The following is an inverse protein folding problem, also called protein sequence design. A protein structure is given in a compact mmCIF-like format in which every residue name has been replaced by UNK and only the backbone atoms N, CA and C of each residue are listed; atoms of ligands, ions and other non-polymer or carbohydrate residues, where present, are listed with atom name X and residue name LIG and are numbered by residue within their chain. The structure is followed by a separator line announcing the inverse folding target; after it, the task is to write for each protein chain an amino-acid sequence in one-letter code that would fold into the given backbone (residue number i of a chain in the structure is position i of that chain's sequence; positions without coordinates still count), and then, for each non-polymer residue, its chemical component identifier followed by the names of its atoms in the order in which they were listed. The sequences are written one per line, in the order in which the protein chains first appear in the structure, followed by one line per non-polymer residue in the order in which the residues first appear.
data_IF_083087998969
#
_entry.id   IF_083087998969
#
_cell.length_a   1.000
_cell.length_b   1.000
_cell.length_c   1.000
_cell.angle_alpha   90.00
_cell.angle_beta   90.00
_cell.angle_gamma   90.00
#
_symmetry.space_group_name_H-M   'P 1'
#
loop_
_entity.id
_entity.type
_entity.pdbx_description
1 polymer ?
#
# COMPACT_ATOMS: atom_id res chain seq x y z
N UNK A 1 10.01 14.79 1.64
CA UNK A 1 11.27 14.13 2.56
C UNK A 1 10.66 14.61 4.03
N UNK A 2 9.79 15.67 4.71
CA UNK A 2 9.34 16.34 5.35
C UNK A 2 8.17 14.83 5.93
N UNK A 3 7.47 14.38 5.39
CA UNK A 3 6.22 13.41 5.05
C UNK A 3 6.95 12.19 5.60
N UNK A 4 7.63 11.68 5.19
CA UNK A 4 8.52 10.57 5.74
C UNK A 4 9.50 10.92 6.99
N UNK A 5 9.76 11.90 7.24
CA UNK A 5 11.02 12.37 8.72
C UNK A 5 9.61 11.96 9.75
N UNK A 6 8.14 12.48 9.30
CA UNK A 6 7.09 12.34 10.82
C UNK A 6 6.91 11.01 10.59
N UNK A 7 6.48 10.62 9.28
CA UNK A 7 6.41 9.16 9.18
C UNK A 7 7.39 8.24 10.13
N UNK A 8 8.16 7.86 10.27
CA UNK A 8 9.72 7.76 10.89
C UNK A 8 9.83 8.18 12.43
N UNK A 9 9.47 9.53 12.43
CA UNK A 9 9.31 10.05 13.86
C UNK A 9 8.14 9.14 14.33
N UNK A 10 7.40 8.83 14.41
CA UNK A 10 5.79 8.45 14.43
C UNK A 10 6.30 6.86 14.56
N UNK A 11 6.71 5.75 13.91
CA UNK A 11 7.43 4.61 13.77
C UNK A 11 8.08 4.08 14.94
N UNK A 12 9.23 5.25 15.38
CA UNK A 12 10.08 5.40 16.72
C UNK A 12 9.15 5.64 17.79
N UNK A 13 8.43 7.17 17.87
CA UNK A 13 8.11 7.11 19.24
C UNK A 13 6.83 5.78 19.74
N UNK A 14 5.86 5.63 18.67
CA UNK A 14 5.40 4.34 19.23
C UNK A 14 6.04 2.92 19.39
N UNK A 15 6.84 2.62 18.82
CA UNK A 15 7.45 1.54 19.10
C UNK A 15 7.99 1.53 20.61
N UNK A 16 8.24 2.30 21.18
CA UNK A 16 8.69 1.96 23.16
C UNK A 16 7.60 1.47 23.33
N UNK A 17 6.44 2.40 23.59
CA UNK A 17 5.47 2.25 24.70
C UNK A 17 4.50 0.59 23.83
N UNK A 18 4.31 0.69 22.92
CA UNK A 18 3.37 -0.56 21.99
C UNK A 18 4.30 -1.89 22.28
N UNK A 19 5.42 -1.80 21.64
CA UNK A 19 5.96 -3.02 21.31
C UNK A 19 7.35 -3.67 22.09
N UNK A 20 7.82 -2.52 22.51
CA UNK A 20 8.88 -2.94 23.19
C UNK A 20 8.49 -2.80 24.72
N UNK A 21 7.86 -1.96 25.46
CA UNK A 21 7.29 -2.59 26.54
C UNK A 21 6.56 -3.04 27.02
N UNK A 22 6.61 -4.31 27.87
CA UNK A 22 5.56 -5.17 28.20
C UNK A 22 4.54 -5.87 26.64
N UNK A 23 5.18 -6.02 25.64
CA UNK A 23 4.47 -6.24 24.45
C UNK A 23 3.16 -7.09 24.79
N UNK A 24 1.85 -6.96 24.12
CA UNK A 24 0.67 -7.38 24.25
C UNK A 24 0.38 -7.82 22.88
N UNK A 25 -0.38 -8.55 22.11
CA UNK A 25 -1.35 -8.93 20.79
C UNK A 25 -2.22 -7.73 20.77
N UNK A 26 -3.03 -6.72 21.62
CA UNK A 26 -3.49 -5.57 21.40
C UNK A 26 -2.97 -4.73 20.87
N UNK A 27 -1.68 -4.38 21.39
CA UNK A 27 -0.33 -3.05 22.00
C UNK A 27 0.17 -3.16 20.42
N UNK A 28 0.70 -4.57 20.19
CA UNK A 28 1.33 -5.06 18.61
C UNK A 28 0.18 -4.62 17.57
N UNK A 29 -1.02 -5.19 17.68
CA UNK A 29 -1.90 -4.60 16.89
C UNK A 29 -2.46 -3.15 16.31
N UNK A 30 -2.33 -2.77 17.82
CA UNK A 30 -2.36 -0.85 17.80
C UNK A 30 -1.01 -0.39 16.64
N UNK A 31 -0.01 -0.75 16.78
CA UNK A 31 1.03 -0.16 16.63
C UNK A 31 0.94 -0.44 15.30
N UNK A 32 0.72 -1.22 14.51
CA UNK A 32 0.55 -1.88 12.83
C UNK A 32 -0.24 -1.18 12.58
N UNK A 33 -2.05 -1.04 13.28
CA UNK A 33 -3.05 -0.27 12.42
C UNK A 33 -2.54 1.46 12.33
N UNK A 34 -1.50 1.62 13.61
CA UNK A 34 -1.64 3.16 13.70
C UNK A 34 -0.86 3.21 12.04
N UNK A 35 0.55 2.78 12.35
CA UNK A 35 1.87 2.95 11.50
C UNK A 35 1.09 3.31 9.98
N UNK A 36 0.36 1.64 9.86
CA UNK A 36 0.41 1.39 8.57
C UNK A 36 -1.03 2.06 8.06
N UNK A 37 -1.99 2.41 8.84
CA UNK A 37 -2.92 3.57 8.87
C UNK A 37 -2.57 5.22 8.21
N UNK A 38 -1.34 5.54 8.80
CA UNK A 38 -1.02 6.50 8.70
C UNK A 38 -0.15 6.36 7.25
N UNK A 39 0.47 5.47 6.98
CA UNK A 39 0.43 5.20 5.56
C UNK A 39 0.00 5.39 4.21
N UNK A 40 -1.23 4.44 4.77
CA UNK A 40 -2.68 4.45 3.98
C UNK A 40 -2.89 5.53 3.23
N UNK A 41 -3.39 6.23 4.88
CA UNK A 41 -3.70 7.97 4.63
C UNK A 41 -2.41 8.86 3.51
N UNK A 42 -1.79 8.58 3.94
CA UNK A 42 -0.29 9.18 2.74
C UNK A 42 -1.07 8.65 1.57
N UNK A 43 -0.68 7.27 0.97
CA UNK A 43 -1.29 7.03 0.01
C UNK A 43 -2.19 7.30 -0.82
N UNK A 44 -3.36 7.31 0.15
CA UNK A 44 -5.02 8.21 -0.60
C UNK A 44 -4.69 9.41 -0.65
N UNK A 45 -4.43 10.39 0.32
CA UNK A 45 -4.15 11.78 0.47
C UNK A 45 -3.46 12.64 -0.65
N UNK A 46 -2.57 11.69 -1.08
CA UNK A 46 -1.63 12.24 -1.77
C UNK A 46 -1.65 12.86 -3.69
N UNK A 47 -1.38 14.05 -3.75
CA UNK A 47 -1.27 14.49 -5.11
C UNK A 47 0.03 14.33 -6.29
N UNK A 48 -0.69 14.10 -7.02
CA UNK A 48 1.12 14.44 -7.71
C UNK A 48 2.16 13.47 -7.57
N UNK A 49 2.27 12.53 -6.51
CA UNK A 49 3.27 11.56 -5.55
C UNK A 49 3.38 10.53 -5.88
N UNK A 50 4.59 10.12 -6.63
CA UNK A 50 5.13 8.62 -6.86
C UNK A 50 5.28 9.05 -8.61
N UNK A 51 6.05 8.39 -9.37
CA UNK A 51 7.11 9.03 -10.43
C UNK A 51 5.63 8.24 -11.74
N UNK A 52 4.69 7.33 -11.50
CA UNK A 52 3.61 7.21 -11.90
C UNK A 52 2.48 7.56 -11.67
N UNK A 53 2.06 8.39 -11.08
CA UNK A 53 0.94 9.12 -10.39
C UNK A 53 -0.30 9.30 -11.76
N UNK A 54 0.29 9.82 -12.85
CA UNK A 54 -0.55 10.66 -13.49
C UNK A 54 -0.75 9.31 -14.93
N UNK A 55 0.22 8.68 -14.63
CA UNK A 55 0.10 7.57 -15.56
C UNK A 55 -1.06 6.35 -15.20
N UNK A 56 -1.36 6.23 -14.24
CA UNK A 56 -2.21 5.25 -13.55
C UNK A 56 -3.60 5.98 -13.68
N UNK A 57 -3.97 7.38 -13.14
CA UNK A 57 -5.08 8.01 -14.25
C UNK A 57 -5.18 7.89 -15.67
N UNK A 58 -4.68 8.12 -16.25
CA UNK A 58 -4.39 7.66 -17.50
C UNK A 58 -5.38 6.44 -18.24
N UNK A 59 -4.34 5.01 -17.30
CA UNK A 59 -4.73 4.05 -17.63
C UNK A 59 -6.37 3.61 -17.00
N UNK A 60 -6.76 4.23 -15.60
CA UNK A 60 -7.74 4.15 -15.26
C UNK A 60 -8.63 4.02 -15.86
N UNK A 61 -8.61 5.45 -16.86
CA UNK A 61 -9.81 6.18 -17.74
C UNK A 61 -9.46 5.45 -19.13
N UNK A 62 -8.52 4.84 -19.80
CA UNK A 62 -8.52 4.04 -20.41
C UNK A 62 -9.18 2.79 -20.70
N UNK A 63 -8.77 2.05 -19.50
CA UNK A 63 -9.59 0.75 -18.77
C UNK A 63 -10.95 1.28 -18.97
N UNK A 64 -11.55 2.09 -17.64
CA UNK A 64 -12.98 2.36 -17.87
C UNK A 64 -13.73 2.25 -19.20
N UNK A 65 -13.34 2.98 -20.52
CA UNK A 65 -13.82 3.20 -21.42
C UNK A 65 -14.02 2.10 -22.22
N UNK A 66 -13.05 1.28 -22.55
CA UNK A 66 -12.80 0.10 -22.82
C UNK A 66 -13.78 -0.90 -23.21
N UNK A 67 -14.46 -1.52 -24.10
CA UNK A 67 -15.50 -2.80 -24.18
C UNK A 67 -15.11 -4.00 -23.90
N UNK A 68 -16.00 -4.48 -22.80
CA UNK A 68 -15.47 -6.41 -22.67
C UNK A 68 -14.30 -6.79 -21.97
N UNK A 69 -13.92 -7.59 -23.26
CA UNK A 69 -12.23 -8.03 -23.02
C UNK A 69 -11.55 -7.04 -23.85
N UNK A 70 -11.93 -6.19 -24.65
CA UNK A 70 -10.28 -5.11 -24.98
C UNK A 70 -9.93 -5.06 -23.48
N UNK A 71 -10.00 -5.14 -22.65
CA UNK A 71 -8.97 -4.78 -21.49
C UNK A 71 -7.95 -6.03 -21.72
N UNK A 72 -8.16 -6.78 -22.36
CA UNK A 72 -6.80 -7.76 -22.24
C UNK A 72 -5.69 -7.42 -23.35
N UNK A 73 -6.25 -6.67 -24.26
CA UNK A 73 -5.49 -6.36 -25.40
C UNK A 73 -4.27 -5.09 -24.91
N UNK A 74 -4.92 -4.44 -24.31
CA UNK A 74 -4.39 -3.48 -23.54
C UNK A 74 -2.86 -2.89 -23.15
N UNK A 75 -1.91 -4.48 -22.90
CA UNK A 75 -0.94 -4.61 -22.53
C UNK A 75 -0.73 -4.67 -21.20
N UNK A 76 -1.28 -4.72 -20.32
CA UNK A 76 -1.17 -5.01 -18.66
C UNK A 76 -1.44 -6.09 -18.27
N UNK A 77 -0.80 -6.55 -17.59
CA UNK A 77 -1.29 -7.51 -16.48
C UNK A 77 -2.49 -8.04 -16.54
N UNK A 78 -3.45 -9.07 -16.74
CA UNK A 78 -4.37 -9.56 -16.96
C UNK A 78 -5.30 -9.00 -15.14
N UNK A 79 -4.60 -9.63 -14.06
CA UNK A 79 -4.88 -9.57 -12.38
C UNK A 79 -5.15 -7.93 -12.67
N UNK A 80 -4.23 -6.46 -13.08
CA UNK A 80 -4.24 -5.83 -12.94
C UNK A 80 -5.14 -5.16 -13.30
N UNK A 81 -5.48 -5.51 -14.79
CA UNK A 81 -6.66 -4.46 -15.68
C UNK A 81 -8.21 -5.01 -15.07
N UNK A 82 -8.22 -6.66 -14.80
CA UNK A 82 -9.57 -6.57 -13.95
C UNK A 82 -10.05 -6.34 -12.76
N UNK A 83 -8.89 -6.28 -12.00
CA UNK A 83 -9.31 -5.04 -10.65
C UNK A 83 -9.61 -3.36 -11.04
N UNK A 84 -8.52 -2.95 -11.71
CA UNK A 84 -8.50 -1.93 -12.40
C UNK A 84 -10.44 -1.45 -12.96
N UNK A 85 -10.44 -2.53 -13.37
CA UNK A 85 -12.31 -2.12 -14.23
C UNK A 85 -13.28 -2.53 -13.25
N UNK A 86 -12.98 -3.80 -12.40
CA UNK A 86 -14.12 -3.09 -11.61
C UNK A 86 -14.40 -2.70 -10.34
N UNK A 87 -13.12 -1.38 -10.31
CA UNK A 87 -13.56 -0.51 -9.56
C UNK A 87 -13.63 0.47 -10.53
N UNK A 88 -13.58 0.36 -11.50
CA UNK A 88 -14.19 1.42 -12.71
C UNK A 88 -16.24 1.34 -12.89
N UNK A 89 -16.46 0.18 -12.29
CA UNK A 89 -17.82 0.23 -12.19
C UNK A 89 -18.61 0.53 -11.26
N UNK A 90 -17.66 1.27 -9.77
CA UNK A 90 -18.10 1.39 -8.56
C UNK A 90 -17.96 3.41 -8.63
N UNK A 91 -16.90 3.56 -9.50
CA UNK A 91 -16.69 4.32 -8.95
C UNK A 91 -15.78 5.78 -9.95
N UNK A 92 -15.69 6.65 -10.01
CA UNK A 92 -14.77 7.75 -11.07
C UNK A 92 -13.60 8.12 -10.36
N UNK A 93 -13.78 7.78 -9.22
CA UNK A 93 -12.80 9.17 -8.45
C UNK A 93 -11.52 8.30 -8.06
N UNK A 94 -10.32 9.16 -8.65
CA UNK A 94 -8.87 8.49 -8.73
C UNK A 94 -8.21 8.61 -7.28
N UNK A 95 -8.77 9.16 -6.40
CA UNK A 95 -8.84 8.78 -5.23
C UNK A 95 -9.20 7.51 -4.45
N UNK A 96 -10.25 7.13 -4.78
CA UNK A 96 -11.12 5.95 -4.54
C UNK A 96 -9.98 4.69 -4.92
N UNK A 97 -9.58 4.55 -6.47
CA UNK A 97 -8.87 4.15 -7.32
C UNK A 97 -7.41 3.90 -6.16
N UNK A 98 -6.55 4.87 -5.79
CA UNK A 98 -5.61 4.72 -4.97
C UNK A 98 -5.75 4.66 -3.99
N UNK A 99 -6.69 4.50 -2.91
CA UNK A 99 -7.02 3.66 -2.11
C UNK A 99 -7.99 2.00 -1.97
N UNK A 100 -7.92 1.87 -3.00
CA UNK A 100 -7.83 0.45 -2.87
C UNK A 100 -6.71 -0.59 -3.32
N UNK A 101 -5.67 0.46 -4.11
CA UNK A 101 -4.19 -0.59 -4.36
C UNK A 101 -3.64 0.02 -3.52
N UNK A 102 -3.18 0.96 -2.19
CA UNK A 102 -3.04 1.20 -1.40
C UNK A 102 -3.41 0.00 -0.03
N UNK A 103 -4.57 0.29 -0.52
CA UNK A 103 -5.16 -1.11 0.89
C UNK A 103 -4.39 -2.76 0.33
N UNK A 104 -4.56 -2.75 -1.66
CA UNK A 104 -3.81 -4.53 -1.24
C UNK A 104 -2.56 -4.21 -1.18
N UNK A 105 -1.94 -3.20 -0.73
CA UNK A 105 -0.15 -3.15 -0.74
C UNK A 105 -0.11 -3.40 0.63
N UNK A 106 -0.75 -2.44 1.35
CA UNK A 106 -0.19 -2.06 2.67
C UNK A 106 -0.79 -2.99 3.47
N UNK A 107 -2.61 -3.63 2.97
CA UNK A 107 -2.74 -4.95 4.44
C UNK A 107 -1.99 -6.28 4.47
N UNK A 108 -1.94 -6.76 3.03
CA UNK A 108 -0.43 -7.82 3.27
C UNK A 108 0.40 -7.61 3.88
N UNK A 109 1.21 -6.34 3.54
CA UNK A 109 2.60 -6.31 4.10
C UNK A 109 2.20 -5.74 5.68
N UNK A 110 1.11 -5.36 6.23
CA UNK A 110 0.81 -5.41 7.37
C UNK A 110 1.18 -6.83 8.40
N UNK A 111 -0.03 -7.68 7.38
CA UNK A 111 -0.35 -8.96 8.08
C UNK A 111 1.23 -9.80 8.08
N UNK A 112 1.82 -9.50 7.34
CA UNK A 112 3.27 -10.41 7.14
C UNK A 112 4.39 -9.74 8.21
N UNK A 113 4.06 -8.19 7.88
CA UNK A 113 4.86 -7.72 9.36
C UNK A 113 4.65 -7.96 10.70
N UNK A 114 3.22 -8.06 10.98
CA UNK A 114 2.99 -8.69 12.52
C UNK A 114 2.40 -10.18 12.44
N UNK A 115 2.72 -10.98 11.60
CA UNK A 115 3.03 -12.36 11.64
C UNK A 115 4.34 -12.91 11.97
N UNK A 116 5.14 -12.61 11.12
CA UNK A 116 6.06 -13.15 10.67
C UNK A 116 7.22 -11.88 11.78
N UNK A 117 7.47 -10.80 11.64
CA UNK A 117 8.49 -10.04 12.24
C UNK A 117 8.27 -10.43 13.76
N UNK A 118 9.97 -10.56 14.04
CA UNK A 118 10.17 -10.70 15.80
C UNK A 118 10.22 -9.16 16.49
N UNK A 119 10.21 -8.34 15.78
CA UNK A 119 10.86 -7.04 16.00
C UNK A 119 9.96 -6.65 15.14
N UNK A 120 8.48 -6.02 15.41
CA UNK A 120 7.30 -5.62 14.21
C UNK A 120 8.09 -3.77 13.64
N UNK A 121 8.49 -3.24 14.79
CA UNK A 121 8.62 -2.07 15.01
C UNK A 121 9.75 -1.37 13.43
N UNK A 122 11.14 -2.28 13.75
CA UNK A 122 12.02 -2.41 12.91
C UNK A 122 11.83 -2.91 11.58
N UNK A 123 11.10 -3.96 11.38
CA UNK A 123 10.70 -4.37 9.78
C UNK A 123 9.78 -3.22 9.23
N UNK A 124 9.06 -2.09 10.14
CA UNK A 124 8.14 -1.22 9.98
C UNK A 124 8.69 -0.10 9.40
N UNK A 125 9.80 0.40 10.46
CA UNK A 125 10.87 1.28 10.04
C UNK A 125 12.09 0.93 8.54
N UNK A 126 12.21 -0.36 8.88
CA UNK A 126 13.39 -1.11 7.31
C UNK A 126 12.33 -1.04 6.09
N UNK A 127 10.27 -0.87 6.39
CA UNK A 127 9.64 -0.43 5.11
C UNK A 127 9.71 1.06 4.62
N UNK A 128 10.11 1.59 5.57
CA UNK A 128 10.21 3.22 4.93
C UNK A 128 11.29 3.38 4.53
N UNK A 129 12.70 3.25 5.02
CA UNK A 129 13.75 3.46 5.11
C UNK A 129 14.60 2.62 3.70
N UNK A 130 13.79 2.01 3.71
CA UNK A 130 14.40 1.03 2.59
C UNK A 130 13.63 1.26 1.03
N UNK A 131 12.77 2.72 1.07
CA UNK A 131 12.17 2.95 0.08
C UNK A 131 11.15 2.12 -0.30
N UNK A 132 10.80 1.18 0.41
CA UNK A 132 9.41 -0.09 -0.09
C UNK A 132 8.60 0.48 0.25
N UNK A 133 7.69 1.59 1.11
CA UNK A 133 6.85 2.31 1.27
C UNK A 133 6.85 3.37 -0.33
N UNK A 134 7.78 3.51 -0.80
CA UNK A 134 7.97 5.12 -1.71
C UNK A 134 7.47 4.09 -3.24
N UNK A 135 7.98 2.90 -3.28
CA UNK A 135 7.98 1.78 -4.54
C UNK A 135 6.08 1.31 -4.53
N UNK A 136 5.61 1.56 -3.38
CA UNK A 136 4.19 1.34 -3.44
C UNK A 136 2.97 2.25 -3.55
N UNK A 137 3.84 3.29 -3.90
CA UNK A 137 3.40 4.86 -4.39
C UNK A 137 4.07 4.81 -6.44
N UNK A 138 5.09 4.16 -6.20
CA UNK A 138 5.71 4.49 -7.35
C UNK A 138 5.50 3.31 -8.48
N UNK A 139 5.62 2.13 -7.80
CA UNK A 139 5.59 1.16 -8.73
C UNK A 139 4.36 0.31 -8.29
N UNK A 140 2.96 0.48 -8.51
CA UNK A 140 1.93 -0.02 -8.26
C UNK A 140 1.47 -1.63 -8.36
N UNK A 141 1.87 -1.64 -9.53
CA UNK A 141 1.71 -3.30 -10.18
C UNK A 141 2.50 -4.30 -9.59
N UNK A 142 4.09 -3.68 -9.81
CA UNK A 142 4.66 -4.80 -8.90
C UNK A 142 4.88 -4.56 -7.37
N UNK A 143 4.12 -3.69 -6.62
CA UNK A 143 3.88 -3.79 -5.15
C UNK A 143 3.20 -4.83 -5.04
N UNK A 144 1.39 -4.44 -5.77
CA UNK A 144 0.97 -5.72 -5.76
C UNK A 144 1.20 -6.87 -5.80
N UNK A 145 2.14 -7.81 -6.96
CA UNK A 145 2.82 -9.02 -7.02
C UNK A 145 3.30 -8.86 -5.77
N UNK A 146 4.02 -7.97 -5.06
CA UNK A 146 5.08 -8.70 -4.05
C UNK A 146 4.04 -8.98 -2.62
N UNK A 147 3.44 -7.68 -2.91
CA UNK A 147 1.99 -7.99 -1.68
C UNK A 147 1.69 -9.69 -1.39
N UNK A 148 0.86 -9.87 -3.03
CA UNK A 148 0.36 -11.07 -3.30
C UNK A 148 1.63 -12.11 -2.69
N UNK A 149 2.50 -12.28 -3.53
CA UNK A 149 3.75 -13.13 -2.39
C UNK A 149 4.12 -13.29 -1.09
N UNK A 150 3.76 -11.79 -0.36
CA UNK A 150 3.99 -11.65 1.07
C UNK A 150 2.78 -12.38 1.97
N UNK A 151 1.33 -13.06 1.26
CA UNK A 151 0.36 -13.55 1.32
C UNK A 151 0.89 -15.67 1.57
N UNK A 152 1.65 -15.81 0.51
CA UNK A 152 1.76 -17.00 0.08
C UNK A 152 3.12 -17.64 1.22
N UNK A 153 3.95 -16.29 2.09
CA UNK A 153 4.89 -17.26 3.10
C UNK A 153 4.37 -17.79 4.09
N UNK A 154 4.86 -18.59 4.71
CA UNK A 154 4.66 -19.50 5.65
C UNK A 154 5.25 -19.63 6.58
#
# INVERSE_FOLDING_TARGET
MTVYLILMALVLILAYPLVERKPSFGKKLCYVIVTFGAMYLISVLRYGLGNDYYSYIYIFRNIKEASGFEIFNMGYEPGFTIITKLISYFTDNVNVLYAIYALLILAPTAYAVFRHSEKIWMSTMMFICLTFFYCSLSFIRQSIAFAIILCAYR
#
